data_IF_231798886778
#
_entry.id   IF_231798886778
#
_cell.length_a   1.000
_cell.length_b   1.000
_cell.length_c   1.000
_cell.angle_alpha   90.00
_cell.angle_beta   90.00
_cell.angle_gamma   90.00
#
_symmetry.space_group_name_H-M   'P 1'
#
loop_
_entity.id
_entity.type
_entity.pdbx_description
1 polymer ?
#
# COMPACT_ATOMS: atom_id res chain seq x y z
N UNK A 1 21.41 4.23 -8.98
CA UNK A 1 21.18 3.16 -9.43
C UNK A 1 20.35 2.36 -7.79
N UNK A 2 20.33 2.73 -6.61
CA UNK A 2 18.90 2.52 -5.96
C UNK A 2 17.86 2.76 -5.99
N UNK A 3 17.16 3.95 -6.40
CA UNK A 3 16.42 4.23 -6.47
C UNK A 3 15.69 4.01 -7.42
N UNK A 4 15.93 3.27 -8.55
CA UNK A 4 15.32 2.74 -10.20
C UNK A 4 15.31 1.32 -9.47
N UNK A 5 16.05 0.55 -8.31
CA UNK A 5 15.67 -1.06 -7.95
C UNK A 5 14.72 -0.80 -6.84
N UNK A 6 14.73 0.31 -6.41
CA UNK A 6 13.62 0.66 -4.83
C UNK A 6 11.92 0.69 -5.63
N UNK A 7 11.96 1.62 -6.88
CA UNK A 7 10.91 1.68 -7.73
C UNK A 7 10.51 0.16 -8.43
N UNK A 8 11.37 -0.67 -8.65
CA UNK A 8 11.09 -1.83 -9.31
C UNK A 8 10.37 -2.78 -8.71
N UNK A 9 11.04 -2.77 -7.60
CA UNK A 9 11.13 -4.05 -6.94
C UNK A 9 8.83 -3.67 -5.86
N UNK A 10 9.02 -2.41 -6.02
CA UNK A 10 7.62 -1.66 -5.72
C UNK A 10 6.57 -2.27 -6.84
N UNK A 11 6.71 -1.58 -7.77
CA UNK A 11 6.30 -2.12 -8.92
C UNK A 11 6.06 -4.18 -9.16
N UNK A 12 6.65 -4.10 -9.31
CA UNK A 12 6.75 -5.90 -9.14
C UNK A 12 6.18 -6.45 -8.18
N UNK A 13 6.59 -5.97 -6.54
CA UNK A 13 5.00 -6.15 -5.69
C UNK A 13 3.96 -6.12 -5.78
N UNK A 14 3.42 -4.80 -6.21
CA UNK A 14 1.58 -5.13 -6.53
C UNK A 14 1.90 -5.27 -7.79
N UNK A 15 2.12 -5.50 -8.82
CA UNK A 15 1.25 -6.23 -10.10
C UNK A 15 1.70 -8.00 -9.83
N UNK A 16 2.33 -8.59 -9.09
CA UNK A 16 2.77 -10.04 -9.42
C UNK A 16 2.30 -11.09 -7.98
N UNK A 17 2.76 -9.33 -6.48
CA UNK A 17 2.47 -10.45 -5.39
C UNK A 17 0.58 -10.07 -4.87
N UNK A 18 0.46 -9.12 -5.65
CA UNK A 18 -1.04 -9.12 -5.37
C UNK A 18 -2.02 -9.12 -6.38
N UNK A 19 -1.24 -8.57 -7.77
CA UNK A 19 -2.12 -8.87 -8.33
C UNK A 19 -2.06 -10.94 -8.99
N UNK A 20 -1.43 -11.68 -8.85
CA UNK A 20 -1.20 -13.06 -8.98
C UNK A 20 -2.05 -13.54 -8.88
N UNK A 21 -2.62 -13.63 -6.93
CA UNK A 21 -3.24 -14.71 -6.48
C UNK A 21 -4.96 -14.55 -6.61
N UNK A 22 -5.09 -12.61 -7.48
CA UNK A 22 -6.46 -12.60 -7.59
C UNK A 22 -6.68 -12.87 -9.37
N UNK A 23 -5.89 -12.83 -10.04
CA UNK A 23 -5.80 -13.61 -11.35
C UNK A 23 -6.03 -14.73 -11.50
N UNK A 24 -5.26 -15.53 -10.12
CA UNK A 24 -5.34 -17.03 -10.15
C UNK A 24 -6.98 -17.62 -10.20
N UNK A 25 -7.32 -17.06 -8.60
CA UNK A 25 -8.73 -16.83 -8.15
C UNK A 25 -9.90 -16.69 -8.98
N UNK A 26 -9.64 -15.65 -9.76
CA UNK A 26 -10.80 -15.85 -11.54
C UNK A 26 -10.32 -16.42 -12.56
N UNK A 27 -9.10 -17.13 -12.55
CA UNK A 27 -9.41 -17.75 -13.81
C UNK A 27 -9.06 -19.24 -13.10
N UNK A 28 -9.22 -19.66 -12.03
CA UNK A 28 -9.17 -21.02 -11.90
C UNK A 28 -10.43 -21.88 -10.75
N UNK A 29 -10.78 -20.82 -9.57
CA UNK A 29 -11.94 -20.96 -9.29
C UNK A 29 -13.35 -20.41 -9.58
N UNK A 30 -13.49 -19.64 -10.00
CA UNK A 30 -14.81 -19.27 -10.65
C UNK A 30 -14.73 -18.29 -11.76
N UNK A 31 -14.28 -18.93 -12.89
CA UNK A 31 -14.17 -18.63 -14.43
C UNK A 31 -15.75 -17.65 -14.87
N UNK A 32 -15.29 -15.85 -14.66
CA UNK A 32 -16.35 -15.12 -15.03
C UNK A 32 -16.93 -14.59 -14.37
N UNK A 33 -17.23 -15.12 -12.85
CA UNK A 33 -17.52 -14.21 -11.72
C UNK A 33 -16.39 -12.88 -11.43
N UNK A 34 -17.39 -12.09 -10.98
CA UNK A 34 -16.63 -10.27 -10.70
C UNK A 34 -16.46 -10.89 -8.98
N UNK A 35 -15.71 -10.97 -8.16
CA UNK A 35 -15.11 -11.31 -6.85
C UNK A 35 -15.42 -9.91 -6.33
N UNK A 36 -16.42 -10.08 -5.53
CA UNK A 36 -16.77 -8.84 -4.60
C UNK A 36 -15.65 -8.92 -3.62
N UNK A 37 -15.33 -7.71 -4.37
CA UNK A 37 -13.69 -7.21 -3.03
C UNK A 37 -14.82 -6.59 -1.83
N UNK A 38 -15.20 -7.85 -0.60
CA UNK A 38 -15.67 -6.57 0.14
C UNK A 38 -14.10 -6.84 1.08
N UNK A 39 -13.70 -6.08 0.59
CA UNK A 39 -12.60 -5.12 1.63
C UNK A 39 -12.43 -4.34 0.89
N UNK A 40 -13.12 -3.05 1.85
CA UNK A 40 -12.84 -1.50 1.69
C UNK A 40 -11.39 -1.34 2.25
N UNK A 41 -10.62 -2.38 3.12
CA UNK A 41 -9.33 -1.98 3.11
C UNK A 41 -8.39 -2.43 2.04
N UNK A 42 -8.74 -3.05 1.12
CA UNK A 42 -7.65 -2.89 -0.25
C UNK A 42 -7.62 -1.54 -1.12
N UNK A 43 -9.27 -1.05 -1.36
CA UNK A 43 -9.49 -0.26 -2.25
C UNK A 43 -8.60 0.91 -1.45
N UNK A 44 -8.86 1.01 0.15
CA UNK A 44 -8.53 2.03 0.64
C UNK A 44 -7.02 1.89 0.60
N UNK A 45 -6.08 0.38 1.11
CA UNK A 45 -4.50 0.66 0.82
C UNK A 45 -4.08 1.14 -0.21
N UNK A 46 -5.21 0.68 -1.45
CA UNK A 46 -4.30 0.77 -2.85
C UNK A 46 -4.49 2.50 -3.42
N UNK A 47 -4.97 3.29 -2.66
CA UNK A 47 -5.83 4.49 -3.54
C UNK A 47 -4.43 5.25 -2.32
N UNK A 48 -4.34 4.86 -0.79
CA UNK A 48 -3.14 5.25 -0.29
C UNK A 48 -2.31 5.58 -0.93
N UNK A 49 -1.39 3.97 -1.29
CA UNK A 49 -0.22 3.89 -1.89
C UNK A 49 -0.10 4.52 -2.86
N UNK A 50 -1.31 4.41 -3.88
CA UNK A 50 -0.82 5.75 -4.87
C UNK A 50 -0.61 7.12 -4.65
N UNK A 51 -1.97 7.60 -3.59
CA UNK A 51 -1.54 9.05 -3.22
C UNK A 51 -0.47 9.12 -2.71
N UNK A 52 0.66 8.05 -1.75
CA UNK A 52 1.94 8.18 -1.38
C UNK A 52 3.19 8.19 -2.13
N UNK A 53 2.83 7.65 -3.18
CA UNK A 53 3.09 7.90 -4.34
C UNK A 53 3.61 9.05 -5.08
N UNK A 54 2.57 9.36 -5.54
CA UNK A 54 2.22 10.87 -6.13
C UNK A 54 2.94 11.89 -5.54
N UNK A 55 2.60 11.84 -4.51
CA UNK A 55 3.21 12.73 -3.22
C UNK A 55 4.53 12.76 -3.40
N UNK A 56 5.33 11.99 -3.24
CA UNK A 56 6.66 11.40 -3.40
C UNK A 56 7.21 12.17 -4.26
N UNK A 57 6.86 11.85 -5.66
CA UNK A 57 7.47 12.47 -7.01
C UNK A 57 7.22 13.80 -6.79
N UNK A 58 6.35 14.50 -6.66
CA UNK A 58 5.90 15.72 -6.76
C UNK A 58 6.88 16.68 -5.70
N UNK A 59 6.84 15.67 -4.33
CA UNK A 59 7.77 16.38 -3.37
C UNK A 59 9.06 16.39 -3.83
N UNK A 60 9.86 15.25 -4.46
CA UNK A 60 11.19 15.38 -5.01
C UNK A 60 11.08 15.98 -6.04
N UNK A 61 10.32 16.86 -7.20
CA UNK A 61 10.26 17.46 -8.13
C UNK A 61 10.16 18.38 -7.62
N UNK A 62 10.19 19.25 -6.53
CA UNK A 62 10.29 20.19 -5.80
C UNK A 62 11.41 20.54 -5.32
N UNK A 63 11.87 19.43 -4.91
CA UNK A 63 13.24 19.35 -4.34
C UNK A 63 14.38 19.39 -5.35
N UNK A 64 14.06 19.73 -7.18
CA UNK A 64 15.13 20.04 -7.77
C UNK A 64 15.54 18.82 -8.04
N UNK A 65 14.79 17.28 -7.90
CA UNK A 65 14.99 15.38 -8.50
C UNK A 65 16.95 15.64 -7.59
N UNK A 66 17.14 16.47 -6.39
CA UNK A 66 18.19 16.14 -5.95
C UNK A 66 17.89 15.72 -4.54
N UNK A 67 18.52 14.24 -3.87
CA UNK A 67 17.81 13.85 -3.12
C UNK A 67 19.00 13.98 -2.02
N UNK A 68 18.47 14.80 -1.04
CA UNK A 68 19.37 15.10 -0.04
C UNK A 68 19.38 13.71 0.99
N UNK A 69 20.53 14.18 1.97
CA UNK A 69 20.46 13.37 2.79
C UNK A 69 18.87 13.84 4.15
N UNK A 70 19.21 15.25 4.36
CA UNK A 70 18.15 15.82 5.32
C UNK A 70 16.64 15.32 4.39
N UNK A 71 16.66 15.67 3.43
CA UNK A 71 15.04 15.19 2.78
C UNK A 71 14.49 14.06 2.68
N UNK A 72 15.89 13.13 3.15
CA UNK A 72 15.80 10.85 2.98
C UNK A 72 15.20 11.24 4.67
N UNK A 73 15.91 12.31 5.56
CA UNK A 73 15.21 11.86 6.76
C UNK A 73 14.43 12.65 7.18
N UNK A 74 13.30 13.78 6.42
CA UNK A 74 12.38 13.94 6.07
C UNK A 74 11.23 12.59 5.88
N UNK A 75 11.41 12.03 4.91
CA UNK A 75 10.40 11.20 4.19
C UNK A 75 9.97 10.01 4.79
N UNK A 76 11.66 9.40 5.81
CA UNK A 76 11.76 8.14 6.42
C UNK A 76 10.63 8.41 7.48
N UNK A 77 10.74 9.75 8.66
CA UNK A 77 9.60 10.50 9.79
C UNK A 77 8.15 10.29 8.66
N UNK A 78 7.76 10.71 7.88
CA UNK A 78 6.72 10.68 7.67
C UNK A 78 6.34 8.94 7.35
N UNK A 79 7.37 8.23 6.76
CA UNK A 79 7.03 7.07 6.51
C UNK A 79 6.62 6.46 8.07
N UNK A 80 7.28 7.00 8.89
CA UNK A 80 6.46 6.45 10.35
C UNK A 80 5.39 6.61 10.49
N UNK A 81 5.04 7.72 10.45
CA UNK A 81 3.96 8.45 10.87
C UNK A 81 2.80 7.44 10.17
N UNK A 82 2.86 7.63 8.82
CA UNK A 82 2.07 7.17 7.96
C UNK A 82 1.80 5.13 8.45
N UNK A 83 2.89 4.57 8.53
CA UNK A 83 2.61 3.31 8.93
C UNK A 83 1.65 3.16 10.26
N UNK A 84 2.27 4.12 11.45
CA UNK A 84 1.80 3.89 12.64
C UNK A 84 0.05 4.47 12.15
N UNK A 85 -0.54 5.61 11.61
CA UNK A 85 -1.94 5.80 11.69
C UNK A 85 -2.52 4.87 10.16
N UNK A 86 -1.42 4.04 9.75
CA UNK A 86 -2.33 2.52 8.91
C UNK A 86 -2.28 1.28 9.96
N UNK A 87 -1.58 1.62 10.74
CA UNK A 87 -1.67 0.16 11.56
C UNK A 87 -2.76 0.84 12.55
N UNK A 88 -3.01 1.45 13.04
CA UNK A 88 -4.15 2.31 14.06
C UNK A 88 -5.40 1.86 13.40
N UNK A 89 -5.75 2.54 12.23
CA UNK A 89 -7.09 1.83 11.17
C UNK A 89 -7.13 0.58 11.22
N UNK A 90 -6.10 0.05 11.13
CA UNK A 90 -6.34 -1.81 10.62
C UNK A 90 -6.74 -2.25 12.18
N UNK A 91 -6.27 -1.65 13.06
CA UNK A 91 -6.97 -2.15 14.55
C UNK A 91 -8.14 -1.18 15.45
N UNK A 92 -8.61 -0.73 13.94
CA UNK A 92 -9.96 -0.49 14.64
C UNK A 92 -10.14 0.36 15.64
N UNK A 93 -9.09 1.24 16.06
CA UNK A 93 -8.55 2.12 16.97
C UNK A 93 -9.61 3.30 17.24
N UNK A 94 -9.88 4.26 15.93
CA UNK A 94 -11.06 5.08 15.41
C UNK A 94 -12.41 4.86 15.41
N UNK A 95 -12.58 3.73 15.79
CA UNK A 95 -13.87 3.01 15.31
C UNK A 95 -14.08 2.09 14.77
N UNK A 96 -14.72 0.79 14.46
CA UNK A 96 -15.44 -0.09 13.84
C UNK A 96 -15.57 0.12 12.05
N UNK A 97 -14.48 0.11 11.46
CA UNK A 97 -14.31 0.44 10.21
C UNK A 97 -14.19 -0.77 9.26
N UNK A 98 -13.20 -1.80 9.83
CA UNK A 98 -13.12 -3.24 9.45
C UNK A 98 -13.49 -4.07 10.92
N UNK A 99 -14.18 -5.19 9.75
CA UNK A 99 -14.71 -6.04 10.46
C UNK A 99 -13.71 -7.10 11.30
N UNK A 100 -14.50 -7.45 12.37
CA UNK A 100 -13.71 -8.49 13.26
C UNK A 100 -12.66 -9.20 12.44
N UNK A 101 -11.64 -9.55 12.93
CA UNK A 101 -10.29 -10.20 12.62
C UNK A 101 -10.98 -11.74 13.24
N UNK A 102 -11.34 -12.72 12.20
CA UNK A 102 -11.56 -14.68 12.42
C UNK A 102 -10.53 -14.54 13.65
N UNK A 103 -11.69 -15.50 14.46
CA UNK A 103 -11.33 -15.42 15.93
C UNK A 103 -10.01 -16.17 15.74
N UNK A 104 -8.81 -15.80 16.59
CA UNK A 104 -7.59 -17.21 16.60
C UNK A 104 -7.87 -17.53 17.65
N UNK A 105 -7.83 -18.81 17.83
CA UNK A 105 -8.13 -19.88 18.98
C UNK A 105 -6.63 -19.90 19.83
N UNK A 106 -6.52 -19.10 20.40
CA UNK A 106 -5.21 -18.52 21.39
C UNK A 106 -5.83 -17.95 22.22
#
# INVERSE_FOLDING_TARGET
MAVSNAIGSNVFDILLCLGLPWFIKTAITEPGSVIPVESRGLTYSTISLFSTVIFLIVATHLNGWKLDKKYGIILLIWYLIFMIFASLYELNVFGYLNPPECPSPY
#
